data_IF_536859120816
#
_entry.id   IF_536859120816
#
_cell.length_a   1.000
_cell.length_b   1.000
_cell.length_c   1.000
_cell.angle_alpha   90.00
_cell.angle_beta   90.00
_cell.angle_gamma   90.00
#
_symmetry.space_group_name_H-M   'P 1'
#
loop_
_entity.id
_entity.type
_entity.pdbx_description
1 polymer ?
#
# COMPACT_ATOMS: atom_id res chain seq x y z
N UNK A 1 11.48 -15.30 7.05
CA UNK A 1 12.20 -14.40 6.06
C UNK A 1 11.25 -14.46 4.68
N UNK A 2 10.41 -13.64 4.51
CA UNK A 2 9.85 -13.71 2.92
C UNK A 2 11.06 -12.92 2.08
N UNK A 3 11.63 -13.95 1.17
CA UNK A 3 12.68 -13.26 0.35
C UNK A 3 12.26 -12.29 -0.56
N UNK A 4 12.98 -10.84 0.09
CA UNK A 4 12.69 -9.20 -0.63
C UNK A 4 12.85 -10.10 -1.97
N UNK A 5 11.79 -9.74 -3.07
CA UNK A 5 12.33 -9.93 -4.20
C UNK A 5 13.12 -9.00 -4.68
N UNK A 6 14.19 -9.25 -4.89
CA UNK A 6 15.71 -8.48 -5.26
C UNK A 6 15.03 -7.93 -6.55
N UNK A 7 14.79 -6.53 -7.19
CA UNK A 7 14.71 -5.72 -7.26
C UNK A 7 16.13 -5.48 -8.60
N UNK A 8 16.13 -5.80 -9.64
CA UNK A 8 17.20 -5.19 -10.55
C UNK A 8 16.87 -4.85 -11.45
N UNK A 9 17.56 -4.00 -12.89
CA UNK A 9 17.24 -3.53 -13.73
C UNK A 9 17.09 -5.02 -14.75
N UNK A 10 15.77 -4.22 -15.34
CA UNK A 10 15.24 -5.22 -16.72
C UNK A 10 16.07 -5.04 -17.83
N UNK A 11 17.04 -4.49 -18.10
CA UNK A 11 18.11 -5.16 -18.86
C UNK A 11 19.37 -4.96 -18.67
N UNK A 12 20.14 -4.90 -17.50
CA UNK A 12 21.76 -5.08 -17.46
C UNK A 12 21.64 -6.18 -16.23
N UNK A 13 20.65 -6.40 -15.67
CA UNK A 13 20.20 -7.60 -14.03
C UNK A 13 21.22 -6.99 -13.15
N UNK A 14 21.80 -5.40 -12.91
CA UNK A 14 22.21 -5.18 -12.20
C UNK A 14 20.98 -4.77 -11.23
N UNK A 15 21.47 -6.01 -9.26
CA UNK A 15 20.80 -5.62 -8.30
C UNK A 15 21.15 -4.45 -7.74
N UNK A 16 20.04 -3.83 -6.46
CA UNK A 16 19.61 -2.97 -5.64
C UNK A 16 21.35 -2.86 -5.09
N UNK A 17 22.37 -3.97 -4.66
CA UNK A 17 23.49 -3.83 -4.05
C UNK A 17 24.43 -2.73 -5.14
N UNK A 18 24.54 -3.39 -6.08
CA UNK A 18 25.51 -3.11 -7.50
C UNK A 18 25.22 -1.59 -7.92
N UNK A 19 24.09 -0.82 -7.56
CA UNK A 19 23.79 0.22 -7.77
C UNK A 19 24.26 1.24 -6.80
N UNK A 20 24.36 0.87 -5.75
CA UNK A 20 24.56 1.85 -4.53
C UNK A 20 25.81 2.74 -4.28
N UNK A 21 25.86 4.12 -4.40
CA UNK A 21 24.80 5.18 -3.84
C UNK A 21 23.12 4.84 -4.59
N UNK A 22 23.02 4.52 -5.59
CA UNK A 22 22.01 4.80 -6.58
C UNK A 22 21.14 4.24 -6.29
N UNK A 23 19.56 4.29 -6.25
CA UNK A 23 18.65 3.30 -6.03
C UNK A 23 18.42 3.17 -7.22
N UNK A 24 18.03 1.16 -8.10
CA UNK A 24 17.02 1.45 -8.23
C UNK A 24 16.06 2.15 -8.78
N UNK A 25 15.37 2.72 -10.26
CA UNK A 25 14.07 4.04 -10.46
C UNK A 25 13.18 2.43 -11.31
N UNK A 26 12.06 2.67 -10.90
CA UNK A 26 10.91 2.57 -11.28
C UNK A 26 10.48 3.42 -12.43
N UNK A 27 9.82 2.58 -13.74
CA UNK A 27 9.13 3.45 -14.77
C UNK A 27 8.24 4.91 -14.51
N UNK A 28 8.96 6.06 -14.63
CA UNK A 28 7.52 7.17 -14.21
C UNK A 28 6.13 7.17 -14.58
N UNK A 29 6.05 6.50 -15.75
CA UNK A 29 4.66 5.18 -16.52
C UNK A 29 4.08 4.81 -15.28
N UNK A 30 4.45 3.21 -15.89
CA UNK A 30 3.88 2.61 -15.25
C UNK A 30 4.40 1.98 -14.04
N UNK A 31 5.23 2.31 -13.34
CA UNK A 31 5.80 1.87 -12.24
C UNK A 31 5.88 0.16 -11.79
N UNK A 32 6.15 -0.31 -13.20
CA UNK A 32 6.69 -1.88 -13.05
C UNK A 32 7.44 -2.34 -13.10
N UNK A 33 8.26 -1.71 -14.44
CA UNK A 33 9.68 -2.17 -14.79
C UNK A 33 11.10 -1.01 -13.97
N UNK A 34 11.55 -1.63 -13.88
CA UNK A 34 13.06 -1.45 -12.77
C UNK A 34 14.43 -0.98 -13.49
N UNK A 35 14.73 -0.13 -13.84
CA UNK A 35 16.19 0.24 -14.02
C UNK A 35 17.19 0.68 -13.26
N UNK A 36 18.51 0.65 -13.46
CA UNK A 36 19.53 1.40 -12.84
C UNK A 36 19.77 2.97 -13.15
N UNK A 37 19.54 3.46 -14.11
CA UNK A 37 19.19 4.54 -15.08
C UNK A 37 18.37 5.01 -15.95
N UNK A 38 18.71 6.14 -17.00
CA UNK A 38 17.62 6.78 -18.16
C UNK A 38 18.44 6.11 -18.97
N UNK A 39 19.31 5.74 -19.15
CA UNK A 39 20.51 4.87 -20.35
C UNK A 39 19.34 2.99 -20.61
N UNK A 40 20.10 2.32 -19.72
CA UNK A 40 18.56 1.57 -19.62
C UNK A 40 17.41 1.52 -20.11
N UNK A 41 16.84 2.63 -19.50
CA UNK A 41 14.85 2.91 -19.75
C UNK A 41 15.42 3.68 -21.34
N UNK A 42 16.13 4.17 -21.83
CA UNK A 42 16.15 4.07 -23.00
C UNK A 42 16.25 3.11 -23.91
N UNK A 43 17.31 1.92 -23.64
CA UNK A 43 17.20 0.93 -24.51
C UNK A 43 16.11 0.04 -23.91
N UNK A 44 14.99 -0.15 -23.48
CA UNK A 44 13.98 -0.86 -23.02
C UNK A 44 13.14 0.01 -23.61
N UNK A 45 12.82 1.50 -24.12
CA UNK A 45 12.10 2.10 -23.97
C UNK A 45 11.35 1.24 -25.61
N UNK A 46 11.67 1.19 -26.63
CA UNK A 46 10.93 0.44 -27.92
C UNK A 46 10.15 -0.69 -27.94
N UNK A 47 10.38 -1.41 -26.98
CA UNK A 47 9.88 -2.39 -26.44
C UNK A 47 8.85 -2.31 -25.13
N UNK A 48 9.28 -1.50 -24.58
CA UNK A 48 8.81 -1.34 -22.91
C UNK A 48 7.39 -0.32 -23.32
N UNK A 49 7.25 0.74 -24.35
CA UNK A 49 6.10 1.88 -24.67
C UNK A 49 4.78 1.06 -24.88
N UNK A 50 4.87 -0.09 -25.52
CA UNK A 50 3.80 -0.97 -25.91
C UNK A 50 2.87 -1.21 -25.49
N UNK A 51 3.61 -1.94 -23.81
CA UNK A 51 3.53 -2.24 -22.62
C UNK A 51 3.36 -1.59 -20.92
N UNK A 52 4.09 -0.20 -21.26
CA UNK A 52 3.57 0.85 -21.01
C UNK A 52 2.28 1.41 -20.32
N UNK A 53 1.77 1.19 -19.65
CA UNK A 53 -0.02 1.81 -19.32
C UNK A 53 0.35 1.87 -17.49
N UNK A 54 -0.23 3.25 -17.69
CA UNK A 54 -0.65 4.15 -16.12
C UNK A 54 -1.64 3.60 -15.71
N UNK A 55 -1.21 3.01 -14.24
CA UNK A 55 -2.28 2.45 -13.43
C UNK A 55 -3.82 3.36 -13.08
N UNK A 56 -5.16 2.46 -13.49
CA UNK A 56 -5.96 3.39 -12.85
C UNK A 56 -5.88 4.26 -11.47
N UNK A 57 -5.49 3.73 -10.53
CA UNK A 57 -5.49 3.53 -9.31
C UNK A 57 -4.41 4.84 -8.74
N UNK A 58 -3.41 4.77 -9.67
CA UNK A 58 -2.01 5.95 -9.85
C UNK A 58 -2.91 7.30 -9.24
N UNK A 59 -4.07 7.98 -10.24
CA UNK A 59 -4.53 9.51 -9.62
C UNK A 59 -5.29 9.41 -8.15
N UNK A 60 -5.94 8.29 -7.62
CA UNK A 60 -6.19 8.02 -6.32
C UNK A 60 -5.25 8.30 -5.02
N UNK A 61 -3.96 7.84 -5.29
CA UNK A 61 -2.50 7.76 -4.29
C UNK A 61 -2.66 8.82 -2.87
N UNK A 62 -2.92 9.77 -3.66
CA UNK A 62 -2.78 11.03 -3.00
C UNK A 62 -4.10 11.16 -1.68
N UNK A 63 -3.69 11.10 -0.38
CA UNK A 63 -4.68 11.21 0.46
C UNK A 63 -5.12 13.11 1.32
N UNK A 64 -6.06 13.13 1.74
CA UNK A 64 -6.46 14.88 1.99
C UNK A 64 -5.35 14.65 2.79
N UNK A 65 -4.86 13.86 4.09
CA UNK A 65 -3.89 14.37 4.81
C UNK A 65 -2.49 14.94 4.21
N UNK A 66 -2.47 14.67 3.05
CA UNK A 66 -1.06 14.74 2.09
C UNK A 66 -0.19 13.65 2.08
N UNK A 67 -0.69 12.53 2.83
CA UNK A 67 0.21 11.62 3.06
C UNK A 67 0.04 10.49 1.27
N UNK A 68 0.74 9.63 1.15
CA UNK A 68 0.80 8.82 -0.72
C UNK A 68 0.50 7.91 -0.30
N UNK A 69 -0.43 7.00 -1.02
CA UNK A 69 -0.15 5.23 -1.18
C UNK A 69 0.68 4.83 -2.07
N UNK A 70 1.51 4.07 -1.22
CA UNK A 70 2.82 3.35 -2.61
C UNK A 70 1.95 1.95 -3.09
N UNK A 71 1.07 1.30 -2.78
CA UNK A 71 0.35 -0.06 -2.76
C UNK A 71 -0.58 0.15 -3.96
N UNK A 72 -1.00 -0.72 -4.46
CA UNK A 72 -1.95 -1.04 -5.61
C UNK A 72 -3.29 -0.82 -4.33
N UNK A 73 -4.77 -0.14 -5.81
CA UNK A 73 -5.91 -0.56 -5.06
C UNK A 73 -6.17 -1.69 -5.73
N UNK A 74 -6.49 -2.76 -4.61
CA UNK A 74 -6.75 -3.96 -5.05
C UNK A 74 -8.28 -4.79 -4.90
N UNK A 75 -9.26 -5.25 -5.38
CA UNK A 75 -10.46 -5.51 -5.11
C UNK A 75 -10.45 -6.32 -3.88
N UNK A 76 -11.34 -6.25 -3.25
CA UNK A 76 -11.50 -7.66 -1.72
C UNK A 76 -12.23 -8.65 -2.95
N UNK A 77 -12.03 -9.89 -3.09
CA UNK A 77 -12.56 -11.00 -3.89
C UNK A 77 -12.65 -12.27 -2.71
N UNK A 78 -12.08 -11.95 -1.40
CA UNK A 78 -12.31 -12.87 -0.65
C UNK A 78 -13.67 -13.06 0.76
N UNK A 79 -14.23 -13.50 1.33
CA UNK A 79 -14.85 -13.84 2.36
C UNK A 79 -14.17 -14.16 3.85
N UNK A 80 -14.25 -13.22 5.05
CA UNK A 80 -13.22 -13.64 6.36
C UNK A 80 -14.13 -14.20 7.03
N UNK A 81 -13.90 -15.85 7.42
CA UNK A 81 -14.75 -16.40 8.52
C UNK A 81 -14.45 -15.34 10.25
N UNK A 82 -16.05 -14.96 10.31
CA UNK A 82 -16.61 -14.69 11.53
C UNK A 82 -16.76 -13.13 11.48
N UNK A 83 -17.07 -12.75 9.71
CA UNK A 83 -17.23 -11.09 9.79
C UNK A 83 -18.46 -11.58 8.27
N UNK A 84 -19.42 -10.49 8.47
CA UNK A 84 -21.10 -11.00 7.61
C UNK A 84 -20.56 -9.67 6.71
N UNK A 85 -19.24 -10.11 5.66
CA UNK A 85 -18.83 -9.40 4.55
C UNK A 85 -18.03 -10.13 3.82
N UNK A 86 -18.05 -9.80 2.44
CA UNK A 86 -17.90 -10.96 1.60
C UNK A 86 -17.13 -9.89 0.22
N UNK A 87 -17.28 -9.96 -1.03
CA UNK A 87 -16.67 -9.52 -2.36
C UNK A 87 -16.77 -8.36 -1.96
N UNK A 88 -16.11 -7.24 -2.24
CA UNK A 88 -16.24 -5.68 -2.37
C UNK A 88 -16.44 -5.67 -1.10
N UNK A 89 -16.05 -6.03 0.09
CA UNK A 89 -16.17 -5.52 1.79
C UNK A 89 -17.85 -5.19 1.70
N UNK A 90 -18.46 -5.97 0.88
CA UNK A 90 -19.93 -5.70 1.29
C UNK A 90 -20.67 -6.61 2.37
N UNK A 91 -21.81 -6.71 3.06
CA UNK A 91 -22.52 -7.39 3.76
C UNK A 91 -22.56 -8.92 2.82
N UNK A 92 -22.64 -10.14 3.23
CA UNK A 92 -23.24 -11.25 2.51
C UNK A 92 -23.93 -11.56 1.71
N UNK A 93 -25.29 -10.84 2.25
CA UNK A 93 -26.58 -10.44 1.66
C UNK A 93 -26.39 -9.62 0.22
N UNK A 94 -26.02 -8.50 0.33
CA UNK A 94 -25.73 -7.87 -0.99
C UNK A 94 -24.51 -7.92 -1.99
N UNK A 95 -24.16 -9.12 -1.73
CA UNK A 95 -23.23 -9.51 -2.54
C UNK A 95 -23.58 -9.68 -4.23
N UNK A 96 -24.25 -10.39 -4.11
CA UNK A 96 -24.92 -10.66 -5.58
C UNK A 96 -25.16 -9.29 -6.90
N UNK A 97 -25.95 -8.73 -5.73
CA UNK A 97 -26.45 -7.33 -6.11
C UNK A 97 -25.30 -6.72 -6.72
N UNK A 98 -24.34 -6.21 -5.61
CA UNK A 98 -23.19 -5.35 -5.77
C UNK A 98 -22.21 -5.90 -7.23
N UNK A 99 -22.08 -7.33 -7.27
CA UNK A 99 -21.44 -8.23 -8.28
C UNK A 99 -21.99 -8.27 -9.71
N UNK A 100 -23.41 -8.23 -9.52
CA UNK A 100 -24.44 -7.65 -11.07
C UNK A 100 -23.83 -6.45 -11.19
N UNK A 101 -24.13 -5.52 -10.85
CA UNK A 101 -23.76 -4.28 -11.02
C UNK A 101 -22.01 -3.76 -11.67
N UNK A 102 -21.37 -4.83 -10.68
CA UNK A 102 -19.63 -4.43 -11.50
C UNK A 102 -20.06 -5.38 -12.45
N UNK A 103 -20.12 -6.09 -12.84
CA UNK A 103 -20.35 -6.89 -14.19
C UNK A 103 -21.08 -6.12 -15.31
N UNK A 104 -22.57 -5.82 -14.68
CA UNK A 104 -23.28 -5.23 -16.17
C UNK A 104 -23.14 -3.95 -16.31
N UNK A 105 -23.31 -3.08 -15.32
CA UNK A 105 -23.60 -1.73 -14.93
C UNK A 105 -22.39 -1.14 -15.26
N UNK A 106 -21.40 -1.55 -14.44
CA UNK A 106 -19.47 -1.24 -14.86
C UNK A 106 -19.12 -1.77 -15.80
N UNK A 107 -19.09 -2.65 -16.28
CA UNK A 107 -19.19 -3.75 -17.46
C UNK A 107 -17.22 -4.00 -16.97
N UNK A 108 -16.86 -4.73 -15.94
CA UNK A 108 -16.22 -5.32 -14.84
C UNK A 108 -15.15 -3.42 -14.64
N UNK A 109 -15.38 -2.85 -15.04
CA UNK A 109 -14.32 -1.44 -15.11
C UNK A 109 -13.70 -1.34 -13.47
N UNK A 110 -12.99 -1.76 -13.07
CA UNK A 110 -12.36 -1.47 -11.34
C UNK A 110 -12.65 0.26 -11.07
N UNK A 111 -12.51 1.33 -12.23
CA UNK A 111 -11.73 2.38 -11.81
C UNK A 111 -12.84 3.41 -11.84
N UNK A 112 -14.18 2.82 -12.63
CA UNK A 112 -15.62 3.21 -12.73
C UNK A 112 -15.91 2.64 -11.02
N UNK A 113 -15.60 1.44 -11.05
CA UNK A 113 -16.40 1.11 -9.82
C UNK A 113 -15.82 1.33 -8.39
N UNK A 114 -14.76 1.53 -8.43
CA UNK A 114 -13.73 2.38 -7.22
C UNK A 114 -14.52 3.68 -7.01
N UNK A 115 -14.90 4.74 -8.01
CA UNK A 115 -15.79 6.08 -7.84
C UNK A 115 -16.91 5.18 -7.56
N UNK A 116 -17.70 4.77 -7.62
CA UNK A 116 -18.72 4.04 -6.80
C UNK A 116 -18.91 3.43 -5.49
N UNK A 117 -17.86 2.63 -4.98
CA UNK A 117 -17.79 1.25 -4.37
C UNK A 117 -16.41 1.69 -4.23
N UNK A 118 -15.87 2.70 -3.33
CA UNK A 118 -14.18 2.57 -2.66
C UNK A 118 -14.06 1.76 -1.63
N UNK A 119 -14.98 1.45 -0.57
CA UNK A 119 -14.58 0.61 0.18
C UNK A 119 -14.31 -0.83 -0.11
N UNK A 120 -15.04 -1.39 -1.43
CA UNK A 120 -14.63 -2.75 -1.54
C UNK A 120 -13.25 -3.17 -2.43
N UNK A 121 -12.11 -1.54 -1.94
CA UNK A 121 -11.07 -1.92 -2.78
C UNK A 121 -10.23 -2.01 -1.48
N UNK A 122 -8.63 -2.38 -1.29
CA UNK A 122 -7.64 -2.59 -0.06
C UNK A 122 -6.55 -1.69 -0.61
N UNK A 123 -6.44 -0.63 -0.54
CA UNK A 123 -4.56 -0.40 -0.92
C UNK A 123 -3.63 -1.49 0.22
N UNK A 124 -2.84 -2.15 -0.55
CA UNK A 124 -2.01 -3.30 -0.29
C UNK A 124 -0.95 -2.67 0.04
N UNK A 125 -0.29 -1.17 0.51
CA UNK A 125 0.92 -0.85 1.16
C UNK A 125 0.62 -0.66 2.51
N UNK A 126 -0.86 -0.73 3.09
CA UNK A 126 -0.92 0.08 4.27
C UNK A 126 -2.40 -0.99 4.90
N UNK A 127 -3.03 -1.77 4.14
CA UNK A 127 -3.83 -2.68 4.54
C UNK A 127 -5.40 -1.46 4.47
N UNK A 128 -5.22 0.05 4.21
CA UNK A 128 -6.39 0.40 4.60
C UNK A 128 -7.64 0.17 3.58
N UNK A 129 -8.94 0.59 4.12
CA UNK A 129 -9.66 0.19 2.88
C UNK A 129 -9.99 1.28 1.82
N UNK A 130 -10.19 1.28 0.50
CA UNK A 130 -10.10 2.30 -0.16
C UNK A 130 -10.97 3.58 -0.01
N UNK A 131 -12.41 3.80 0.69
CA UNK A 131 -12.58 4.91 1.02
C UNK A 131 -11.85 5.32 2.14
N UNK A 132 -10.83 5.15 2.89
CA UNK A 132 -9.80 5.41 3.49
C UNK A 132 -8.80 6.76 2.87
N UNK A 133 -9.31 8.25 3.16
CA UNK A 133 -8.66 9.04 3.11
C UNK A 133 -7.32 9.75 3.35
N UNK A 134 -6.82 8.84 4.52
CA UNK A 134 -6.38 9.51 5.42
C UNK A 134 -5.51 8.46 6.42
N UNK A 135 -4.17 8.75 7.20
CA UNK A 135 -3.68 8.06 8.11
C UNK A 135 -2.48 6.67 7.01
N UNK A 136 -2.50 6.49 5.69
CA UNK A 136 -1.93 6.11 4.88
C UNK A 136 -0.75 6.11 5.46
N UNK A 137 -0.36 4.95 6.45
CA UNK A 137 1.22 4.27 6.92
C UNK A 137 1.77 3.01 6.52
N UNK A 138 3.15 3.92 6.53
CA UNK A 138 3.76 2.46 5.74
C UNK A 138 5.26 2.29 7.01
N UNK A 139 5.03 1.49 7.80
CA UNK A 139 5.67 0.76 8.97
C UNK A 139 7.54 0.71 8.36
N UNK A 140 8.06 1.44 7.45
CA UNK A 140 9.47 1.19 7.41
C UNK A 140 9.52 0.50 5.37
N UNK A 141 8.61 0.88 5.18
CA UNK A 141 8.37 -0.16 3.67
C UNK A 141 8.20 1.52 2.87
N UNK A 142 7.47 2.53 3.19
CA UNK A 142 7.83 3.81 1.86
C UNK A 142 8.93 4.52 1.39
N UNK A 143 8.48 5.39 0.45
CA UNK A 143 9.94 5.78 0.00
C UNK A 143 10.50 7.12 1.40
N UNK A 144 9.03 7.95 2.39
CA UNK A 144 9.71 8.60 3.35
C UNK A 144 9.44 7.99 4.39
N UNK A 145 10.12 8.50 5.67
CA UNK A 145 10.13 8.01 7.17
C UNK A 145 8.89 8.08 7.08
N UNK A 146 8.21 6.99 8.05
CA UNK A 146 6.84 7.35 8.77
C UNK A 146 6.69 7.80 9.48
N UNK A 147 5.24 8.56 9.53
CA UNK A 147 5.43 9.80 10.55
C UNK A 147 4.29 9.59 11.70
N UNK A 148 4.01 8.35 11.91
CA UNK A 148 3.28 7.71 13.19
C UNK A 148 3.78 7.84 14.55
N UNK A 149 3.27 7.88 15.81
CA UNK A 149 4.15 8.14 17.27
C UNK A 149 4.83 6.28 16.75
N UNK A 150 4.18 5.55 16.80
CA UNK A 150 4.78 4.40 17.10
C UNK A 150 6.38 4.01 16.73
N UNK A 151 6.30 4.65 15.51
CA UNK A 151 7.82 4.49 14.47
C UNK A 151 8.70 6.10 15.21
N UNK A 152 7.97 7.27 15.02
CA UNK A 152 9.04 7.86 16.05
C UNK A 152 9.42 7.75 17.37
N UNK A 153 8.48 6.76 18.29
CA UNK A 153 8.90 5.69 19.44
C UNK A 153 10.00 4.72 19.44
N UNK A 154 10.32 4.39 17.96
CA UNK A 154 11.14 2.95 17.91
C UNK A 154 10.20 1.94 18.61
N UNK A 155 8.87 2.29 18.47
CA UNK A 155 8.15 0.80 18.97
C UNK A 155 7.45 0.07 17.84
N UNK A 156 7.23 -0.86 18.01
CA UNK A 156 6.56 -1.81 17.04
C UNK A 156 4.68 -1.17 17.12
N UNK A 157 3.86 -1.64 15.95
CA UNK A 157 2.57 -1.28 16.80
C UNK A 157 1.96 -2.37 17.16
N UNK A 158 1.25 -2.17 18.75
CA UNK A 158 0.66 -2.77 19.45
C UNK A 158 -0.16 -4.22 18.89
N UNK A 159 -0.13 -5.50 19.80
CA UNK A 159 -0.63 -6.47 19.16
C UNK A 159 -2.36 -6.22 18.66
N UNK A 160 -3.11 -5.33 19.30
CA UNK A 160 -4.20 -5.49 19.10
C UNK A 160 -4.71 -4.17 18.05
N UNK A 161 -3.73 -3.53 17.59
CA UNK A 161 -3.61 -3.01 16.08
C UNK A 161 -3.65 -3.40 15.04
N UNK A 162 -2.55 -4.83 15.49
CA UNK A 162 -1.80 -5.14 14.11
C UNK A 162 -2.49 -6.36 13.90
N UNK A 163 -3.49 -7.21 14.95
CA UNK A 163 -3.93 -8.63 14.43
C UNK A 163 -5.37 -8.01 14.78
N UNK A 164 -5.98 -7.37 14.37
CA UNK A 164 -7.30 -7.04 14.13
C UNK A 164 -7.48 -7.31 12.38
N UNK A 165 -8.92 -8.22 13.06
CA UNK A 165 -9.22 -9.03 11.75
C UNK A 165 -9.71 -7.78 10.92
N UNK A 166 -9.39 -7.69 9.53
CA UNK A 166 -10.03 -6.72 8.87
C UNK A 166 -10.04 -7.33 7.50
N UNK A 167 -11.10 -7.50 6.28
CA UNK A 167 -10.92 -7.72 4.92
C UNK A 167 -9.66 -7.01 4.06
N UNK A 168 -9.04 -5.77 4.57
CA UNK A 168 -8.47 -4.96 4.12
C UNK A 168 -7.26 -5.19 3.97
N UNK A 169 -7.10 -5.71 5.31
CA UNK A 169 -5.49 -6.60 5.74
C UNK A 169 -5.46 -8.11 5.33
N UNK A 170 -6.50 -8.39 5.31
CA UNK A 170 -6.53 -10.26 5.05
C UNK A 170 -5.70 -10.43 4.11
N UNK A 171 -4.34 -11.25 4.44
CA UNK A 171 -3.16 -12.29 3.88
C UNK A 171 -2.04 -10.98 3.41
N UNK A 172 -2.37 -9.95 3.55
CA UNK A 172 -1.16 -8.89 3.83
C UNK A 172 0.15 -9.32 4.99
N UNK A 173 1.09 -9.28 4.28
CA UNK A 173 2.35 -9.42 5.42
C UNK A 173 2.75 -7.98 5.21
N UNK A 174 2.19 -6.98 6.37
CA UNK A 174 2.35 -5.61 6.75
C UNK A 174 3.68 -5.30 7.36
N UNK A 175 4.18 -4.24 7.19
CA UNK A 175 5.48 -4.29 8.66
C UNK A 175 4.53 -3.71 9.65
N UNK A 176 5.07 -4.27 10.78
CA UNK A 176 4.87 -3.50 12.15
C UNK A 176 5.49 -2.18 12.24
N UNK A 177 6.28 -1.96 12.12
CA UNK A 177 7.65 -1.08 12.59
C UNK A 177 8.67 -1.52 13.65
N UNK A 178 9.13 -0.50 14.22
CA UNK A 178 9.18 0.64 13.38
C UNK A 178 10.11 0.79 12.40
N UNK A 179 9.80 1.84 11.68
CA UNK A 179 10.46 2.58 10.83
C UNK A 179 11.79 3.35 11.35
N UNK A 180 12.95 3.10 11.31
CA UNK A 180 14.34 3.38 11.95
C UNK A 180 14.78 4.25 11.45
N UNK A 181 14.45 5.50 10.08
CA UNK A 181 14.48 6.65 9.99
C UNK A 181 13.39 7.67 10.44
N UNK A 182 12.76 7.38 10.91
CA UNK A 182 11.29 8.24 11.96
C UNK A 182 11.44 7.77 13.66
N UNK A 183 12.78 7.60 14.28
CA UNK A 183 13.10 7.57 15.55
C UNK A 183 13.61 9.10 15.68
N UNK A 184 12.64 9.71 16.78
CA UNK A 184 13.00 11.05 17.33
C UNK A 184 12.92 10.70 18.76
N UNK A 185 14.12 10.93 19.82
CA UNK A 185 14.35 10.72 20.78
C UNK A 185 13.63 11.48 21.64
N UNK A 186 12.93 12.76 21.23
CA UNK A 186 12.27 13.59 22.12
C UNK A 186 10.44 13.21 22.23
N UNK A 187 10.23 12.78 21.36
CA UNK A 187 8.98 12.52 20.68
C UNK A 187 8.53 11.22 21.62
N UNK A 188 9.63 10.18 21.53
CA UNK A 188 10.00 9.27 22.31
C UNK A 188 9.32 9.32 23.70
N UNK A 189 10.38 10.36 23.94
CA UNK A 189 10.06 10.77 25.74
C UNK A 189 8.91 11.10 26.41
N UNK A 190 8.19 12.24 25.00
CA UNK A 190 6.57 12.99 25.11
C UNK A 190 5.37 11.72 25.41
N UNK A 191 5.93 10.53 24.48
CA UNK A 191 4.90 9.58 24.01
C UNK A 191 5.04 8.54 25.13
N UNK A 192 5.88 8.51 25.70
CA UNK A 192 6.37 7.69 27.03
C UNK A 192 5.55 8.34 28.25
N UNK A 193 5.00 9.16 28.24
CA UNK A 193 4.93 9.79 29.69
C UNK A 193 3.31 9.99 29.40
N UNK A 194 2.64 10.71 28.03
CA UNK A 194 1.82 10.97 27.55
C UNK A 194 0.50 9.95 27.46
N UNK A 195 0.96 9.03 26.90
CA UNK A 195 -0.14 7.80 25.86
C UNK A 195 -0.58 6.93 26.98
N UNK A 196 0.02 7.02 28.35
CA UNK A 196 -0.70 6.18 29.49
C UNK A 196 -1.86 7.08 30.18
N UNK A 197 -1.64 8.42 30.29
CA UNK A 197 -2.31 9.48 30.43
C UNK A 197 -3.73 9.53 30.04
N UNK A 198 -4.36 8.97 28.91
CA UNK A 198 -4.44 9.11 27.99
C UNK A 198 -5.11 7.27 27.84
N UNK A 199 -4.83 6.16 28.58
CA UNK A 199 -5.21 5.15 28.27
C UNK A 199 -4.80 4.52 26.91
N UNK A 200 -3.67 5.33 26.15
CA UNK A 200 -3.28 4.37 25.27
C UNK A 200 -1.99 3.38 25.56
N UNK A 201 -1.69 2.63 24.84
CA UNK A 201 -0.39 2.04 24.21
C UNK A 201 0.71 2.36 24.36
#
# INVERSE_FOLDING_TARGET
MPSGANSECAICGKTSRETRPLKLKRCSGCRTRIYCDIDCQRVDWPSHKVTCKKKWHDKHRKCDDQSLHEGRLELITWTLPGLDVGWANVYLNEVDDLKHKFEVEFGGDEEKFFEYWPQGFRWTCCGLDGAITYGCDHHGTGKKPCTCDFCRMGQPLPDSIYKEVDPARHGLELPRGPDPRSFHAGHAALASQMRPLFGLP
#
